data_IF_928476765661
#
_entry.id   IF_928476765661
#
_cell.length_a   1.000
_cell.length_b   1.000
_cell.length_c   1.000
_cell.angle_alpha   90.00
_cell.angle_beta   90.00
_cell.angle_gamma   90.00
#
_symmetry.space_group_name_H-M   'P 1'
#
loop_
_entity.id
_entity.type
_entity.pdbx_description
1 polymer ?
#
# COMPACT_ATOMS: atom_id res chain seq x y z
N UNK A 1 10.70 -10.30 -3.95
CA UNK A 1 11.94 -9.50 -4.17
C UNK A 1 11.77 -8.39 -2.49
N UNK A 2 12.65 -7.89 -2.02
CA UNK A 2 12.78 -7.50 -0.58
C UNK A 2 13.71 -5.95 -0.73
N UNK A 3 12.90 -4.79 -0.55
CA UNK A 3 13.18 -3.76 -0.45
C UNK A 3 13.43 -3.07 0.89
N UNK A 4 15.04 -2.91 1.21
CA UNK A 4 15.77 -2.26 2.23
C UNK A 4 16.15 -0.71 2.38
N UNK A 5 15.81 -0.07 3.57
CA UNK A 5 15.21 0.79 3.45
C UNK A 5 16.49 1.27 5.41
N UNK A 6 16.11 2.95 5.29
CA UNK A 6 17.14 3.02 6.48
C UNK A 6 16.42 2.38 8.29
N UNK A 7 15.25 2.32 7.91
CA UNK A 7 14.55 1.67 9.31
C UNK A 7 13.51 0.44 8.90
N UNK A 8 13.32 0.34 7.33
CA UNK A 8 12.25 -0.78 7.15
C UNK A 8 12.54 -1.87 6.11
N UNK A 9 12.01 -2.82 6.18
CA UNK A 9 12.34 -3.91 5.47
C UNK A 9 10.42 -3.81 5.06
N UNK A 10 10.49 -3.86 2.82
CA UNK A 10 9.95 -3.91 2.66
C UNK A 10 9.74 -5.57 1.95
N UNK A 11 8.79 -6.44 2.21
CA UNK A 11 8.64 -7.86 1.83
C UNK A 11 7.52 -8.65 1.67
N UNK A 12 7.57 -9.68 0.58
CA UNK A 12 6.01 -10.11 0.55
C UNK A 12 5.12 -10.72 2.17
N UNK A 13 4.65 -11.06 2.14
CA UNK A 13 3.50 -11.33 3.46
C UNK A 13 4.28 -12.94 3.46
N UNK A 14 4.03 -13.05 5.08
CA UNK A 14 4.28 -14.72 5.15
C UNK A 14 2.82 -14.88 6.18
N UNK A 15 3.09 -16.00 6.23
CA UNK A 15 1.46 -16.83 6.29
C UNK A 15 1.84 -16.70 8.51
N UNK A 16 2.74 -16.18 9.15
CA UNK A 16 3.44 -15.90 10.46
C UNK A 16 3.32 -14.36 10.54
N UNK A 17 2.46 -13.38 9.67
CA UNK A 17 2.52 -12.13 10.22
C UNK A 17 1.04 -12.06 10.05
N UNK A 18 0.15 -13.20 10.40
CA UNK A 18 -1.59 -13.52 10.41
C UNK A 18 -1.67 -12.09 11.94
N UNK A 19 -1.26 -12.18 13.07
CA UNK A 19 -1.11 -11.51 14.26
C UNK A 19 -1.20 -10.29 14.60
N UNK A 20 0.48 -9.65 13.67
CA UNK A 20 0.48 -8.23 13.30
C UNK A 20 -0.67 -7.59 12.26
N UNK A 21 -1.00 -8.27 11.51
CA UNK A 21 -1.66 -8.02 10.34
C UNK A 21 -3.57 -7.50 11.04
N UNK A 22 -3.99 -8.62 11.83
CA UNK A 22 -5.08 -8.48 12.62
C UNK A 22 -5.04 -7.34 13.87
N UNK A 23 -3.71 -6.92 14.03
CA UNK A 23 -3.78 -5.86 15.25
C UNK A 23 -3.76 -4.89 14.93
N UNK A 24 -4.05 -4.33 13.08
CA UNK A 24 -4.60 -3.05 12.80
C UNK A 24 -5.49 -3.33 11.44
N UNK A 25 -6.10 -4.39 11.03
CA UNK A 25 -7.18 -4.58 10.12
C UNK A 25 -8.61 -4.99 10.94
N UNK A 26 -8.27 -5.53 12.62
CA UNK A 26 -9.39 -5.54 13.04
C UNK A 26 -10.23 -4.46 13.36
N UNK A 27 -9.42 -3.14 13.34
CA UNK A 27 -10.59 -1.83 13.91
C UNK A 27 -9.31 -0.81 12.29
N UNK A 28 -9.92 -0.76 11.42
CA UNK A 28 -8.82 -0.09 10.13
C UNK A 28 -9.47 0.99 10.83
N UNK A 29 -8.22 2.32 10.52
CA UNK A 29 -8.44 3.45 11.08
C UNK A 29 -8.96 4.40 10.28
N UNK A 30 -8.69 4.08 8.88
CA UNK A 30 -9.49 5.11 7.71
C UNK A 30 -10.79 4.35 6.98
N UNK A 31 -11.80 4.99 6.99
CA UNK A 31 -12.81 4.19 6.13
C UNK A 31 -12.44 3.77 4.46
N UNK A 32 -11.71 3.80 4.09
CA UNK A 32 -11.76 3.54 2.79
C UNK A 32 -11.19 1.91 2.95
N UNK A 33 -10.41 1.91 4.18
CA UNK A 33 -9.89 0.50 4.19
C UNK A 33 -11.24 -0.40 4.87
N UNK A 34 -12.09 -0.35 5.39
CA UNK A 34 -13.18 -0.67 6.17
C UNK A 34 -13.57 -1.92 5.16
N UNK A 35 -13.62 -2.20 3.98
CA UNK A 35 -13.69 -3.04 3.33
C UNK A 35 -12.40 -4.16 3.01
N UNK A 36 -11.56 -3.80 4.08
CA UNK A 36 -9.98 -4.99 4.14
C UNK A 36 -10.38 -5.25 5.97
N UNK A 37 -11.50 -4.92 6.80
CA UNK A 37 -11.43 -5.24 7.93
C UNK A 37 -11.69 -6.83 8.08
N UNK A 38 -10.95 -7.48 8.97
CA UNK A 38 -10.87 -8.62 9.67
C UNK A 38 -11.47 -9.04 10.77
N UNK A 39 -12.23 -9.69 10.98
CA UNK A 39 -13.31 -10.23 11.86
C UNK A 39 -12.82 -11.02 12.79
N UNK A 40 -11.67 -11.78 12.16
CA UNK A 40 -10.91 -12.65 13.71
C UNK A 40 -9.65 -13.04 13.25
N UNK A 41 -8.51 -13.71 13.76
CA UNK A 41 -7.65 -14.05 13.72
C UNK A 41 -7.16 -15.11 12.60
N UNK A 42 -8.61 -16.44 12.58
CA UNK A 42 -8.74 -16.96 11.74
C UNK A 42 -8.61 -16.72 10.55
N UNK A 43 -9.47 -15.44 10.05
CA UNK A 43 -9.69 -14.63 9.04
C UNK A 43 -8.24 -14.34 8.25
N UNK A 44 -7.43 -13.48 9.59
CA UNK A 44 -6.40 -12.76 8.79
C UNK A 44 -5.37 -13.70 8.62
N UNK A 45 -4.90 -15.41 9.25
CA UNK A 45 -4.42 -16.28 8.68
C UNK A 45 -4.77 -17.34 7.42
N UNK A 46 -6.30 -16.76 6.70
CA UNK A 46 -6.74 -17.58 5.64
C UNK A 46 -6.05 -16.12 4.60
N UNK A 47 -6.34 -15.05 4.90
CA UNK A 47 -5.70 -14.18 4.11
C UNK A 47 -4.37 -14.17 4.05
N UNK A 48 -3.46 -14.33 4.93
CA UNK A 48 -2.09 -14.37 5.11
C UNK A 48 -1.50 -15.17 4.18
N UNK A 49 -2.08 -16.62 3.86
CA UNK A 49 -2.16 -17.77 3.24
C UNK A 49 -2.13 -17.24 1.68
N UNK A 50 -3.01 -16.74 0.82
CA UNK A 50 -3.24 -15.74 -0.22
C UNK A 50 -2.12 -14.72 -0.68
N UNK A 51 -1.92 -13.41 0.68
CA UNK A 51 -1.02 -12.78 0.21
C UNK A 51 0.28 -13.27 0.12
N UNK A 52 0.78 -14.12 0.73
CA UNK A 52 2.10 -14.56 0.83
C UNK A 52 2.56 -15.20 -0.70
N UNK A 53 1.51 -15.53 -1.36
CA UNK A 53 1.87 -16.07 -2.65
C UNK A 53 1.77 -14.49 -3.98
N UNK A 54 1.71 -13.62 -3.34
CA UNK A 54 1.90 -12.50 -4.28
C UNK A 54 3.12 -11.84 -3.98
N UNK A 55 4.47 -11.73 -4.87
CA UNK A 55 5.25 -11.16 -4.14
C UNK A 55 6.25 -10.37 -4.67
N UNK A 56 5.21 -9.45 -5.70
CA UNK A 56 5.85 -8.46 -6.87
C UNK A 56 5.32 -6.90 -6.51
N UNK A 57 3.85 -7.24 -6.00
CA UNK A 57 3.08 -5.92 -6.05
C UNK A 57 2.95 -5.36 -4.40
N UNK A 58 3.03 -6.35 -3.59
CA UNK A 58 1.98 -6.11 -2.59
C UNK A 58 3.00 -6.74 -1.51
N UNK A 59 3.59 -5.60 -0.55
CA UNK A 59 4.28 -5.60 0.43
C UNK A 59 4.29 -5.63 1.72
N UNK A 60 4.33 -6.25 2.59
CA UNK A 60 3.96 -6.43 4.46
C UNK A 60 5.47 -4.99 4.18
N UNK A 61 5.21 -3.82 5.54
CA UNK A 61 6.35 -2.90 6.01
C UNK A 61 6.50 -3.39 7.30
N UNK A 62 7.49 -3.86 7.53
CA UNK A 62 8.41 -4.42 8.47
C UNK A 62 9.32 -3.32 8.68
N UNK A 63 9.41 -3.50 10.42
CA UNK A 63 10.88 -2.68 11.33
C UNK A 63 11.97 -3.52 10.71
N UNK A 64 13.01 -3.02 11.04
CA UNK A 64 14.26 -3.55 10.16
C UNK A 64 15.09 -4.02 11.69
N UNK A 65 14.75 -3.56 12.93
CA UNK A 65 15.47 -4.35 14.22
C UNK A 65 14.74 -5.10 14.90
N UNK A 66 13.25 -5.35 14.69
CA UNK A 66 12.37 -6.15 15.01
C UNK A 66 11.87 -7.33 14.09
N UNK A 67 11.83 -7.19 12.93
CA UNK A 67 11.05 -7.75 11.77
C UNK A 67 9.40 -7.78 12.09
N UNK A 68 8.97 -6.87 12.98
CA UNK A 68 7.77 -6.58 13.11
C UNK A 68 6.43 -6.13 11.67
N UNK A 69 5.67 -6.23 11.44
CA UNK A 69 4.50 -5.98 10.38
C UNK A 69 4.30 -4.45 11.32
N UNK A 70 4.18 -3.22 10.45
CA UNK A 70 3.89 -2.08 11.00
C UNK A 70 2.83 -1.74 9.81
N UNK A 71 2.81 -2.84 9.04
CA UNK A 71 1.72 -1.92 7.81
C UNK A 71 1.97 -2.51 6.48
N UNK A 72 0.93 -2.26 5.50
CA UNK A 72 1.37 -2.53 4.01
C UNK A 72 1.44 -1.73 3.42
N UNK A 73 1.47 -1.81 2.05
CA UNK A 73 1.55 -0.78 0.36
C UNK A 73 1.89 -2.08 -0.31
N UNK A 74 0.40 -1.94 -1.61
CA UNK A 74 0.43 -2.31 -2.50
C UNK A 74 0.81 -1.37 -3.96
N UNK A 75 0.70 -1.53 -5.14
CA UNK A 75 0.56 -1.26 -6.16
C UNK A 75 0.36 -2.27 -7.40
N UNK A 76 -0.41 -2.28 -7.98
CA UNK A 76 -1.00 -3.32 -9.27
C UNK A 76 -0.58 -2.42 -10.49
N UNK A 77 -0.14 -3.15 -11.61
CA UNK A 77 -0.25 -2.19 -12.98
C UNK A 77 -2.04 -2.01 -13.79
N UNK A 78 -2.53 -0.55 -13.83
CA UNK A 78 -3.62 -0.78 -14.30
C UNK A 78 -3.83 -1.59 -15.48
N UNK A 79 -4.93 -2.37 -15.51
CA UNK A 79 -5.34 -2.79 -16.63
C UNK A 79 -5.89 -1.70 -17.81
N UNK A 80 -5.52 -1.77 -18.59
CA UNK A 80 -6.17 -0.69 -19.66
C UNK A 80 -7.43 -1.09 -20.01
N UNK A 81 -8.54 0.00 -21.11
CA UNK A 81 -9.47 -0.06 -21.19
C UNK A 81 -10.12 -1.31 -21.43
N UNK A 82 -11.33 -1.93 -21.44
CA UNK A 82 -11.70 -2.75 -21.53
C UNK A 82 -11.65 -3.79 -22.99
N UNK A 83 -10.98 -2.86 -24.15
CA UNK A 83 -10.99 -2.67 -25.26
C UNK A 83 -9.31 -2.53 -25.73
N UNK A 84 -8.36 -2.62 -24.70
CA UNK A 84 -6.83 -2.36 -25.03
C UNK A 84 -6.64 -3.61 -25.56
N UNK A 85 -5.71 -3.32 -26.15
CA UNK A 85 -5.26 -4.57 -27.34
C UNK A 85 -4.18 -4.82 -25.63
N UNK A 86 -4.37 -6.23 -25.98
CA UNK A 86 -3.45 -7.42 -24.63
C UNK A 86 -1.79 -6.87 -24.78
N UNK A 87 -1.20 -6.31 -25.92
CA UNK A 87 -0.10 -5.99 -25.72
C UNK A 87 0.10 -4.61 -25.37
N UNK A 88 -0.96 -3.83 -24.70
CA UNK A 88 -0.86 -2.69 -24.03
C UNK A 88 0.41 -2.62 -22.98
N UNK A 89 1.27 -2.13 -22.82
CA UNK A 89 2.29 -1.33 -22.00
C UNK A 89 1.51 -1.43 -20.66
N UNK A 90 1.42 -1.59 -19.23
CA UNK A 90 0.59 -1.24 -18.76
C UNK A 90 1.89 -0.96 -17.37
N UNK A 91 1.92 0.27 -17.59
CA UNK A 91 2.99 1.47 -16.90
C UNK A 91 2.36 2.45 -15.85
N UNK A 92 1.00 2.35 -16.02
CA UNK A 92 0.39 3.13 -15.09
C UNK A 92 0.29 2.41 -13.65
N UNK A 93 0.32 2.86 -12.33
CA UNK A 93 0.06 2.20 -11.18
C UNK A 93 -0.39 3.35 -10.17
N UNK A 94 -1.68 2.59 -9.59
CA UNK A 94 -2.33 3.24 -8.53
C UNK A 94 -2.30 2.91 -7.09
N UNK A 95 -1.17 3.29 -6.06
CA UNK A 95 -0.71 2.90 -4.73
C UNK A 95 -1.70 2.63 -4.22
N UNK A 96 -1.70 1.66 -2.79
CA UNK A 96 -2.38 1.77 -1.52
C UNK A 96 -1.56 1.59 -0.33
N UNK A 97 -1.82 2.60 0.72
CA UNK A 97 -0.35 2.10 1.92
C UNK A 97 -1.89 2.59 3.19
N UNK A 98 -1.40 1.53 3.83
CA UNK A 98 -1.57 1.95 5.55
C UNK A 98 -0.92 1.21 6.42
N UNK A 99 -0.68 2.03 7.74
CA UNK A 99 0.03 1.39 8.83
C UNK A 99 -0.85 1.50 10.07
N UNK A 100 -0.37 0.71 10.77
CA UNK A 100 -1.04 0.53 11.93
C UNK A 100 -0.74 2.02 12.96
N UNK A 101 -2.10 1.99 13.39
CA UNK A 101 -2.05 3.50 14.28
C UNK A 101 -1.18 3.85 15.12
N UNK A 102 -0.42 3.15 15.73
CA UNK A 102 0.41 3.14 16.72
C UNK A 102 1.83 3.76 16.12
N UNK A 103 2.22 3.33 14.59
CA UNK A 103 3.61 3.62 14.41
C UNK A 103 3.32 5.09 13.01
N UNK A 104 2.31 5.81 13.27
CA UNK A 104 1.60 7.02 12.61
C UNK A 104 2.65 8.02 12.94
N UNK A 105 2.74 9.24 12.14
CA UNK A 105 3.39 10.26 12.91
C UNK A 105 5.32 9.93 13.03
N UNK A 106 5.68 8.90 12.11
CA UNK A 106 7.24 9.24 12.58
C UNK A 106 7.68 8.92 11.46
N UNK A 107 7.38 8.78 10.03
CA UNK A 107 7.58 9.49 8.63
C UNK A 107 8.30 7.77 7.93
N UNK A 108 7.63 6.63 9.04
CA UNK A 108 8.01 5.46 8.06
C UNK A 108 7.01 5.40 6.75
N UNK A 109 5.65 5.80 6.49
CA UNK A 109 5.16 5.69 5.44
C UNK A 109 5.59 6.39 4.33
N UNK A 110 6.34 7.34 4.09
CA UNK A 110 6.87 8.04 3.46
C UNK A 110 8.43 7.16 3.04
N UNK A 111 9.05 7.17 3.91
CA UNK A 111 10.04 5.93 3.62
C UNK A 111 9.80 5.14 2.87
N UNK A 112 8.40 4.06 3.64
CA UNK A 112 8.44 2.89 2.69
C UNK A 112 7.82 3.57 1.26
N UNK A 113 6.26 4.29 0.95
CA UNK A 113 6.67 4.79 -0.28
C UNK A 113 7.43 5.54 -1.00
N UNK A 114 8.35 5.81 -0.69
CA UNK A 114 9.42 6.65 -1.40
C UNK A 114 10.03 5.36 -2.25
N UNK A 115 10.58 4.06 -1.30
CA UNK A 115 11.11 3.15 -1.63
C UNK A 115 10.73 2.25 -2.90
N UNK A 116 9.29 2.04 -2.27
CA UNK A 116 8.57 1.44 -3.69
C UNK A 116 8.26 2.53 -4.00
N UNK A 117 7.60 3.30 -4.54
CA UNK A 117 7.66 4.13 -5.88
C UNK A 117 9.17 4.21 -6.69
N UNK A 118 10.50 4.05 -6.08
CA UNK A 118 11.50 3.96 -7.06
C UNK A 118 11.51 2.60 -7.47
N UNK A 119 11.31 1.55 -6.79
CA UNK A 119 10.86 0.21 -7.11
C UNK A 119 9.98 0.14 -8.49
N UNK A 120 8.94 0.82 -8.67
CA UNK A 120 8.05 0.70 -9.48
C UNK A 120 8.59 1.20 -10.73
N UNK A 121 9.32 2.58 -10.63
CA UNK A 121 10.06 3.40 -11.75
C UNK A 121 10.87 2.44 -12.56
N UNK A 122 11.88 1.51 -11.42
CA UNK A 122 13.51 1.46 -12.24
C UNK A 122 13.32 -0.25 -12.42
N UNK A 123 12.44 -0.75 -11.92
CA UNK A 123 12.08 -2.41 -11.86
C UNK A 123 10.79 -3.12 -12.70
N UNK A 124 9.68 -2.31 -12.79
CA UNK A 124 8.48 -2.48 -12.74
C UNK A 124 7.81 -1.21 -14.60
N UNK A 125 8.80 -0.89 -14.70
CA UNK A 125 8.71 -0.10 -15.65
C UNK A 125 7.52 1.24 -15.24
N UNK A 126 7.32 1.27 -14.37
CA UNK A 126 6.25 2.67 -14.26
C UNK A 126 6.71 4.10 -14.88
N UNK A 127 5.68 4.40 -15.69
CA UNK A 127 6.11 5.81 -16.36
C UNK A 127 4.60 6.85 -15.43
N UNK A 128 3.89 6.13 -14.73
CA UNK A 128 2.94 7.16 -13.93
C UNK A 128 2.36 6.68 -12.69
N UNK A 129 2.68 7.34 -11.44
CA UNK A 129 2.28 6.71 -10.56
C UNK A 129 1.14 7.69 -10.00
N UNK A 130 -0.16 7.16 -9.85
CA UNK A 130 -1.09 8.51 -8.90
C UNK A 130 -2.18 7.88 -7.94
N UNK A 131 -2.80 8.13 -6.89
CA UNK A 131 -2.97 7.68 -5.57
C UNK A 131 -4.72 8.95 -5.77
N UNK A 132 -5.43 8.28 -5.48
CA UNK A 132 -6.75 9.15 -4.53
C UNK A 132 -6.67 8.82 -3.45
N UNK A 133 -6.82 10.16 -2.48
CA UNK A 133 -6.91 10.06 -1.38
C UNK A 133 -8.47 11.09 -0.84
N UNK A 134 -8.93 10.00 -0.07
CA UNK A 134 -10.24 11.25 0.46
C UNK A 134 -9.92 12.38 1.00
N UNK A 135 -10.99 13.52 0.71
CA UNK A 135 -10.79 14.42 1.42
C UNK A 135 -10.42 15.02 2.74
N UNK A 136 -10.78 14.02 3.90
CA UNK A 136 -10.50 14.04 5.08
C UNK A 136 -9.07 13.55 5.42
N UNK A 137 -8.62 12.79 4.49
CA UNK A 137 -7.26 11.86 4.65
C UNK A 137 -5.91 12.76 4.80
N UNK A 138 -5.72 13.75 5.72
CA UNK A 138 -4.76 14.44 5.54
C UNK A 138 -3.40 13.61 5.93
N UNK A 139 -3.36 13.16 6.56
CA UNK A 139 -1.90 12.38 6.30
C UNK A 139 -1.58 11.45 5.05
N UNK A 140 -2.59 11.08 4.12
CA UNK A 140 -1.53 11.26 2.97
C UNK A 140 -1.81 11.80 2.20
N UNK A 141 -2.68 13.14 1.71
CA UNK A 141 -2.55 13.97 1.55
C UNK A 141 -1.09 14.61 1.68
N UNK A 142 -0.67 15.17 3.11
CA UNK A 142 0.61 15.02 3.63
C UNK A 142 1.83 14.21 2.79
N UNK A 143 1.44 13.19 2.89
CA UNK A 143 2.03 12.12 2.16
C UNK A 143 2.48 12.30 0.30
N UNK A 144 1.49 12.40 0.01
CA UNK A 144 1.23 12.41 -1.74
C UNK A 144 2.50 13.69 -1.88
N UNK A 145 1.77 15.33 -1.02
CA UNK A 145 2.75 16.05 -1.41
C UNK A 145 4.09 15.69 -0.75
N UNK A 146 4.51 15.63 0.14
CA UNK A 146 5.69 14.96 0.35
C UNK A 146 6.94 14.37 -0.32
N UNK A 147 6.06 13.49 -0.70
CA UNK A 147 6.90 12.46 -2.02
C UNK A 147 6.54 13.43 -3.30
N UNK A 148 6.43 14.34 -3.40
CA UNK A 148 6.07 15.81 -4.66
C UNK A 148 5.12 15.20 -6.06
N UNK A 149 4.23 14.58 -5.36
CA UNK A 149 3.49 14.33 -6.44
C UNK A 149 2.13 15.53 -6.40
N UNK A 150 2.17 15.92 -7.89
CA UNK A 150 1.24 17.08 -7.85
C UNK A 150 -0.78 16.83 -7.76
N UNK A 151 -1.09 17.39 -7.46
CA UNK A 151 -2.41 17.32 -7.28
C UNK A 151 -3.16 18.08 -8.63
N UNK A 152 -4.14 16.74 -9.30
CA UNK A 152 -4.56 17.24 -10.48
C UNK A 152 -6.14 17.84 -10.64
N UNK A 153 -6.41 16.89 -9.19
CA UNK A 153 -7.97 16.85 -9.30
C UNK A 153 -8.83 16.99 -8.32
N UNK A 154 -10.05 17.42 -7.50
CA UNK A 154 -10.69 16.83 -6.85
C UNK A 154 -11.97 16.20 -7.37
N UNK A 155 -12.31 15.42 -6.98
CA UNK A 155 -14.09 14.69 -7.13
C UNK A 155 -14.31 15.34 -6.25
N UNK A 156 -15.34 15.78 -6.16
CA UNK A 156 -16.61 16.39 -5.29
C UNK A 156 -17.32 14.99 -6.05
N UNK A 157 -17.46 14.06 -5.14
CA UNK A 157 -18.75 13.18 -4.79
C UNK A 157 -19.94 13.91 -5.59
N UNK A 158 -20.52 13.76 -6.48
CA UNK A 158 -21.65 13.69 -6.64
C UNK A 158 -23.04 13.66 -5.59
N UNK A 159 -23.02 13.83 -5.12
CA UNK A 159 -24.61 13.13 -4.39
C UNK A 159 -25.73 13.18 -5.54
N UNK A 160 -25.79 12.08 -5.37
CA UNK A 160 -27.38 11.64 -6.42
C UNK A 160 -28.34 11.20 -5.29
#
# INVERSE_FOLDING_TARGET
MILETERLILRPFAEDDAEEVYAYLKEPVVNCFASMRLNSLDEAKEEMKKRSSETEYYFAITLKDSGKVIGEIDAYPEAGEPHADETAVRDTFSPCWMLNGDYQGRGYAFEAARAFFDYLFRQKGARRIYAYVEDDNRSSQLLCETLGMRREGLDRKSVV
#
